data_IF_120643590387
#
_entry.id   IF_120643590387
#
_cell.length_a   1.000
_cell.length_b   1.000
_cell.length_c   1.000
_cell.angle_alpha   90.00
_cell.angle_beta   90.00
_cell.angle_gamma   90.00
#
_symmetry.space_group_name_H-M   'P 1'
#
loop_
_entity.id
_entity.type
_entity.pdbx_description
1 polymer ?
#
# COMPACT_ATOMS: atom_id res chain seq x y z
N UNK A 1 45.79 -27.11 17.19
CA UNK A 1 44.48 -27.15 17.16
C UNK A 1 43.89 -28.20 16.42
N UNK A 2 42.90 -28.99 17.02
CA UNK A 2 42.66 -30.26 15.80
C UNK A 2 41.84 -29.75 14.79
N UNK A 3 42.14 -30.47 13.30
CA UNK A 3 41.20 -30.46 12.21
C UNK A 3 40.12 -30.73 13.02
N UNK A 4 39.92 -31.59 13.28
CA UNK A 4 38.32 -31.69 13.95
C UNK A 4 37.38 -30.71 14.26
N UNK A 5 38.18 -29.80 15.27
CA UNK A 5 37.88 -28.41 16.30
C UNK A 5 37.45 -27.57 14.96
N UNK A 6 38.30 -27.20 13.66
CA UNK A 6 37.82 -26.52 12.51
C UNK A 6 36.74 -26.73 12.19
N UNK A 7 36.54 -27.96 11.89
CA UNK A 7 35.31 -28.09 10.85
C UNK A 7 34.27 -28.57 11.98
N UNK A 8 33.78 -28.42 13.38
CA UNK A 8 33.11 -28.45 13.91
C UNK A 8 32.60 -26.84 14.04
N UNK A 9 33.55 -26.09 14.65
CA UNK A 9 33.32 -24.39 14.27
C UNK A 9 32.98 -23.93 13.12
N UNK A 10 33.53 -24.19 11.87
CA UNK A 10 32.91 -24.67 10.39
C UNK A 10 31.64 -24.81 10.26
N UNK A 11 31.18 -25.79 10.71
CA UNK A 11 29.81 -25.98 10.66
C UNK A 11 28.35 -25.62 11.37
N UNK A 12 29.36 -25.37 12.67
CA UNK A 12 28.49 -24.34 13.72
C UNK A 12 28.24 -22.78 13.27
N UNK A 13 29.28 -21.88 12.35
CA UNK A 13 29.31 -20.82 12.00
C UNK A 13 28.38 -21.19 10.61
N UNK A 14 28.61 -21.77 9.78
CA UNK A 14 27.80 -22.12 8.85
C UNK A 14 25.96 -22.21 9.08
N UNK A 15 25.97 -23.11 10.19
CA UNK A 15 24.10 -23.23 10.99
C UNK A 15 24.00 -21.97 11.54
N UNK A 16 24.80 -21.36 12.30
CA UNK A 16 24.21 -19.81 12.17
C UNK A 16 24.15 -18.92 11.19
N UNK A 17 24.79 -18.76 10.14
CA UNK A 17 24.63 -17.76 9.17
C UNK A 17 23.59 -18.59 8.42
N UNK A 18 22.95 -19.26 8.19
CA UNK A 18 21.96 -20.19 7.78
C UNK A 18 20.39 -19.72 8.55
N UNK A 19 20.50 -19.84 10.06
CA UNK A 19 20.09 -19.24 11.00
C UNK A 19 19.68 -17.55 10.67
N UNK A 20 20.51 -16.94 10.95
CA UNK A 20 20.49 -15.32 10.80
C UNK A 20 19.81 -15.18 9.25
N UNK A 21 20.07 -16.13 8.14
CA UNK A 21 19.36 -15.80 6.71
C UNK A 21 18.03 -16.10 6.57
N UNK A 22 17.45 -17.08 7.36
CA UNK A 22 16.29 -17.57 7.31
C UNK A 22 15.47 -16.23 8.20
N UNK A 23 15.47 -16.07 9.63
CA UNK A 23 15.50 -15.04 10.68
C UNK A 23 15.27 -13.71 9.33
N UNK A 24 16.45 -13.37 8.73
CA UNK A 24 16.71 -12.13 8.19
C UNK A 24 15.25 -11.68 6.76
N UNK A 25 15.36 -13.24 6.47
CA UNK A 25 14.29 -13.69 5.13
C UNK A 25 12.74 -13.28 5.66
N UNK A 26 12.39 -13.38 7.01
CA UNK A 26 11.14 -13.32 7.74
C UNK A 26 10.85 -12.04 7.69
N UNK A 27 11.76 -11.65 8.59
CA UNK A 27 11.78 -9.88 9.16
C UNK A 27 11.92 -9.01 8.03
N UNK A 28 12.19 -9.64 6.86
CA UNK A 28 12.53 -8.43 5.86
C UNK A 28 11.37 -7.64 5.61
N UNK A 29 10.15 -7.89 5.51
CA UNK A 29 9.22 -7.23 5.22
C UNK A 29 8.29 -6.00 6.45
N UNK A 30 9.52 -6.34 7.35
CA UNK A 30 9.00 -4.92 8.71
C UNK A 30 9.97 -4.20 8.35
N UNK A 31 11.09 -4.43 8.07
CA UNK A 31 12.18 -3.75 7.42
C UNK A 31 12.06 -2.61 6.71
N UNK A 32 11.21 -3.35 5.20
CA UNK A 32 10.87 -2.45 4.28
C UNK A 32 10.01 -1.33 4.54
N UNK A 33 8.91 -2.36 5.36
CA UNK A 33 7.65 -1.28 5.84
C UNK A 33 8.43 -0.01 6.62
N UNK A 34 9.33 -0.06 7.53
CA UNK A 34 9.86 0.59 8.20
C UNK A 34 10.70 1.88 7.89
N UNK A 35 11.35 1.35 6.41
CA UNK A 35 12.27 1.99 5.31
C UNK A 35 11.13 3.17 4.67
N UNK A 36 10.04 2.57 4.06
CA UNK A 36 8.95 2.97 3.67
C UNK A 36 8.38 4.41 4.20
N UNK A 37 8.11 3.83 5.78
CA UNK A 37 7.28 5.15 6.42
C UNK A 37 8.68 5.91 6.91
N UNK A 38 9.93 5.64 6.84
CA UNK A 38 10.54 6.88 7.50
C UNK A 38 10.62 7.58 6.20
N UNK A 39 11.03 7.05 4.73
CA UNK A 39 10.73 7.86 3.53
C UNK A 39 9.82 8.51 3.37
N UNK A 40 8.02 8.31 3.77
CA UNK A 40 7.13 8.82 3.70
C UNK A 40 7.26 10.00 4.77
N UNK A 41 7.47 9.79 6.16
CA UNK A 41 8.00 11.18 6.75
C UNK A 41 8.92 11.82 6.83
N UNK A 42 9.70 11.84 5.94
CA UNK A 42 10.80 12.28 5.30
C UNK A 42 10.72 13.36 4.57
N UNK A 43 9.49 12.86 3.53
CA UNK A 43 9.21 13.21 2.47
C UNK A 43 10.40 13.13 1.12
N UNK A 44 11.03 11.93 1.34
CA UNK A 44 11.74 11.76 0.86
C UNK A 44 11.43 10.83 -0.57
N UNK A 45 10.53 11.52 -1.78
CA UNK A 45 10.08 10.62 -2.97
C UNK A 45 11.37 9.80 -3.50
N UNK A 46 12.99 9.79 -3.42
CA UNK A 46 13.46 9.12 -3.90
C UNK A 46 13.86 7.82 -3.50
N UNK A 47 13.72 7.90 -2.06
CA UNK A 47 13.97 6.75 -1.08
C UNK A 47 12.61 6.15 -1.12
N UNK A 48 11.45 6.54 -1.44
CA UNK A 48 9.69 5.88 -1.27
C UNK A 48 9.84 5.22 -2.85
N UNK A 49 10.05 5.66 -3.47
CA UNK A 49 9.89 5.26 -4.64
C UNK A 49 10.79 3.99 -5.07
N UNK A 50 11.60 3.78 -4.82
CA UNK A 50 12.34 2.61 -4.82
C UNK A 50 11.39 1.23 -4.25
N UNK A 51 11.03 1.94 -3.00
CA UNK A 51 10.42 0.64 -2.91
C UNK A 51 8.56 0.24 -2.88
N UNK A 52 8.43 1.39 -4.16
CA UNK A 52 7.18 1.24 -5.12
C UNK A 52 7.30 0.83 -6.09
N UNK A 53 6.20 -0.17 -7.13
CA UNK A 53 6.11 -0.79 -8.07
C UNK A 53 4.44 -0.11 -7.87
N UNK A 54 4.57 0.79 -9.24
CA UNK A 54 3.42 1.75 -9.32
C UNK A 54 2.98 0.98 -10.82
N UNK A 55 3.18 0.21 -11.13
CA UNK A 55 2.70 -0.39 -12.53
C UNK A 55 1.65 -1.30 -11.51
N UNK A 56 2.35 -2.26 -10.50
CA UNK A 56 1.63 -2.84 -9.71
C UNK A 56 0.27 -2.27 -9.25
N UNK A 57 0.90 -1.13 -8.77
CA UNK A 57 -0.09 0.06 -7.74
C UNK A 57 -1.21 0.52 -8.29
N UNK A 58 -1.16 0.81 -9.59
CA UNK A 58 -1.74 1.56 -10.63
C UNK A 58 -2.73 -0.23 -11.40
N UNK A 59 -2.67 -0.88 -11.35
CA UNK A 59 -3.37 -1.67 -11.66
C UNK A 59 -4.85 -2.97 -10.34
N UNK A 60 -3.66 -2.64 -9.37
CA UNK A 60 -4.78 -3.01 -8.21
C UNK A 60 -5.63 -1.77 -7.60
N UNK A 61 -5.25 -0.76 -7.97
CA UNK A 61 -6.00 0.57 -7.92
C UNK A 61 -7.26 0.20 -9.20
N UNK A 62 -6.92 0.10 -9.71
CA UNK A 62 -7.88 -0.16 -11.82
C UNK A 62 -8.63 -1.41 -11.04
N UNK A 63 -8.53 -2.41 -10.18
CA UNK A 63 -8.91 -3.57 -10.62
C UNK A 63 -9.95 -3.22 -9.12
N UNK A 64 -10.01 -3.00 -8.38
CA UNK A 64 -10.85 -2.49 -7.30
C UNK A 64 -11.66 -1.36 -7.78
N UNK A 65 -11.52 -0.64 -8.22
CA UNK A 65 -12.21 0.82 -8.77
C UNK A 65 -13.01 0.20 -9.52
N UNK A 66 -12.70 -0.81 -10.47
CA UNK A 66 -13.23 -1.60 -11.21
C UNK A 66 -14.74 -2.66 -10.76
N UNK A 67 -14.33 -3.03 -9.97
CA UNK A 67 -15.25 -3.56 -9.07
C UNK A 67 -16.14 -3.12 -8.40
N UNK A 68 -16.05 -1.72 -7.89
CA UNK A 68 -16.70 -1.20 -7.46
C UNK A 68 -17.71 -0.14 -8.29
N UNK A 69 -17.15 0.04 -9.36
CA UNK A 69 -18.13 0.73 -10.34
C UNK A 69 -19.47 -0.37 -11.11
N UNK A 70 -18.73 -2.03 -11.52
CA UNK A 70 -19.41 -2.65 -11.57
C UNK A 70 -20.66 -3.22 -10.59
N UNK A 71 -20.05 -3.47 -9.54
CA UNK A 71 -21.23 -3.31 -8.24
C UNK A 71 -22.03 -2.15 -8.51
N UNK A 72 -22.18 -1.08 -8.14
CA UNK A 72 -22.78 0.29 -8.37
C UNK A 72 -23.72 -0.05 -9.52
N UNK A 73 -23.34 -0.62 -10.65
CA UNK A 73 -24.32 -0.98 -11.96
C UNK A 73 -24.69 -1.92 -11.93
N UNK A 74 -24.67 -3.09 -10.78
CA UNK A 74 -25.63 -4.08 -10.98
C UNK A 74 -26.48 -3.89 -10.15
N UNK A 75 -26.27 -2.87 -9.13
CA UNK A 75 -27.95 -2.78 -8.38
C UNK A 75 -28.72 -1.80 -9.06
N UNK A 76 -28.45 -1.16 -10.08
CA UNK A 76 -29.45 -0.05 -10.57
C UNK A 76 -29.31 0.12 -12.23
N UNK A 77 -28.90 -0.88 -13.28
CA UNK A 77 -28.74 -0.68 -14.47
C UNK A 77 -29.24 -1.55 -15.17
N UNK A 78 -30.58 -2.35 -14.81
CA UNK A 78 -30.97 -3.15 -16.09
C UNK A 78 -31.91 -2.53 -16.75
N UNK A 79 -31.40 -1.17 -17.55
CA UNK A 79 -31.94 -0.63 -18.71
C UNK A 79 -30.78 -0.04 -19.24
N UNK A 80 -31.14 -0.53 -20.98
CA UNK A 80 -30.30 -0.60 -21.83
C UNK A 80 -30.51 1.22 -22.61
N UNK A 81 -30.24 2.22 -21.61
CA UNK A 81 -30.50 3.66 -22.27
C UNK A 81 -29.08 4.21 -22.49
N UNK A 82 -29.13 5.01 -23.62
CA UNK A 82 -27.76 6.10 -24.24
C UNK A 82 -27.26 6.32 -22.61
N UNK A 83 -28.04 7.25 -21.93
CA UNK A 83 -27.70 7.87 -20.72
C UNK A 83 -27.13 7.22 -19.80
N UNK A 84 -27.05 5.69 -19.48
CA UNK A 84 -26.39 5.07 -18.70
C UNK A 84 -25.41 5.00 -19.39
N UNK A 85 -25.17 4.42 -20.72
CA UNK A 85 -24.01 3.86 -21.23
C UNK A 85 -22.67 5.48 -21.52
N UNK A 86 -23.26 6.91 -21.79
CA UNK A 86 -22.69 7.83 -21.50
C UNK A 86 -22.43 8.33 -20.22
N UNK A 87 -22.98 7.86 -19.00
CA UNK A 87 -22.52 8.07 -17.56
C UNK A 87 -21.87 6.99 -17.33
N UNK A 88 -21.48 5.49 -17.74
CA UNK A 88 -20.78 4.91 -17.52
C UNK A 88 -19.28 4.93 -18.05
N UNK A 89 -19.04 5.87 -19.64
CA UNK A 89 -17.87 6.54 -19.93
C UNK A 89 -17.10 7.35 -19.19
N UNK A 90 -18.12 8.24 -18.86
CA UNK A 90 -17.80 9.25 -17.75
C UNK A 90 -17.10 9.08 -16.42
N UNK A 91 -18.22 7.98 -16.27
CA UNK A 91 -17.59 7.61 -14.53
C UNK A 91 -16.37 7.13 -14.89
N UNK A 92 -15.69 6.18 -15.96
CA UNK A 92 -14.67 5.40 -16.16
C UNK A 92 -13.92 6.27 -16.35
N UNK A 93 -13.72 7.85 -16.77
CA UNK A 93 -12.71 8.76 -17.71
C UNK A 93 -12.55 9.24 -16.16
N UNK A 94 -13.10 9.84 -15.33
CA UNK A 94 -13.26 10.05 -13.66
C UNK A 94 -12.48 9.07 -12.82
N UNK A 95 -13.33 7.75 -12.90
CA UNK A 95 -12.54 6.76 -11.97
C UNK A 95 -10.70 6.86 -12.56
N UNK A 96 -10.50 6.82 -14.03
CA UNK A 96 -8.80 6.67 -14.53
C UNK A 96 -8.10 7.88 -14.02
N UNK A 97 -8.73 9.13 -13.98
CA UNK A 97 -8.28 10.39 -13.48
C UNK A 97 -8.06 10.30 -12.08
N UNK A 98 -8.63 9.76 -11.29
CA UNK A 98 -8.65 9.71 -10.02
C UNK A 98 -7.99 8.34 -9.71
N UNK A 99 -7.16 7.28 -10.34
CA UNK A 99 -5.96 6.41 -10.02
C UNK A 99 -4.81 6.97 -10.74
N UNK A 100 -4.49 8.06 -11.41
CA UNK A 100 -3.55 8.71 -11.75
C UNK A 100 -3.07 9.40 -11.04
N UNK A 101 -4.18 10.34 -10.08
CA UNK A 101 -3.46 10.53 -8.62
C UNK A 101 -3.33 10.20 -7.82
N UNK A 102 -4.02 8.92 -6.89
CA UNK A 102 -3.78 7.99 -6.18
C UNK A 102 -2.70 7.04 -6.42
N UNK A 103 -1.94 7.17 -7.17
CA UNK A 103 -1.03 6.20 -7.71
C UNK A 103 0.49 7.66 -7.39
N UNK A 104 0.37 9.06 -7.22
CA UNK A 104 1.12 9.72 -7.40
C UNK A 104 2.07 9.66 -5.83
N UNK A 105 3.37 9.52 -6.23
CA UNK A 105 4.15 9.35 -4.67
C UNK A 105 3.59 10.28 -3.66
N UNK A 106 3.44 11.70 -3.82
CA UNK A 106 3.04 12.94 -2.76
C UNK A 106 1.98 11.83 -2.27
N UNK A 107 0.71 11.41 -2.82
CA UNK A 107 -0.38 10.88 -1.90
C UNK A 107 -0.24 9.30 -1.51
N UNK A 108 0.39 8.88 -1.84
CA UNK A 108 0.68 7.11 -1.43
C UNK A 108 1.63 7.48 -0.18
N UNK A 109 2.27 8.60 -0.12
CA UNK A 109 3.70 8.75 1.15
C UNK A 109 2.49 9.61 2.14
N UNK A 110 1.37 10.32 1.88
CA UNK A 110 0.47 11.06 2.59
C UNK A 110 -0.46 9.86 3.23
N UNK A 111 -0.79 8.85 2.38
CA UNK A 111 -1.80 7.68 2.87
C UNK A 111 -1.55 6.79 3.68
N UNK A 112 0.10 6.46 3.62
CA UNK A 112 1.02 5.61 4.38
C UNK A 112 1.40 6.42 6.05
N UNK A 113 1.73 7.69 5.56
CA UNK A 113 1.72 8.25 6.95
C UNK A 113 0.54 8.37 7.79
N UNK A 114 -0.71 8.68 6.84
CA UNK A 114 -1.88 8.71 8.10
C UNK A 114 -2.89 7.63 8.28
N UNK A 115 -2.15 5.95 7.32
CA UNK A 115 -2.83 5.21 7.46
C UNK A 115 -3.46 5.18 6.45
N UNK A 116 -4.54 5.78 6.01
CA UNK A 116 -5.59 6.05 5.51
C UNK A 116 -5.57 6.75 3.87
N UNK A 117 -5.89 5.71 3.00
CA UNK A 117 -5.64 6.60 1.48
C UNK A 117 -7.21 7.14 1.22
N UNK A 118 -8.70 6.80 1.83
CA UNK A 118 -9.66 7.57 1.50
C UNK A 118 -9.17 9.03 1.69
N UNK A 119 -8.37 9.55 3.00
CA UNK A 119 -8.54 10.97 3.14
C UNK A 119 -7.46 12.02 2.65
N UNK A 120 -6.62 10.96 2.32
CA UNK A 120 -5.62 11.23 0.60
C UNK A 120 -6.16 11.34 -0.28
N UNK A 121 -7.16 10.59 -0.98
CA UNK A 121 -7.93 10.71 -1.90
C UNK A 121 -8.60 11.33 -1.80
N UNK A 122 -9.54 12.36 -0.53
CA UNK A 122 -10.49 13.63 -0.68
C UNK A 122 -9.60 14.87 -0.61
N UNK A 123 -8.99 14.70 -0.53
CA UNK A 123 -7.70 15.90 -0.41
C UNK A 123 -7.53 16.13 -2.09
N UNK A 124 -6.85 15.06 -2.68
CA UNK A 124 -6.71 15.25 -3.58
C UNK A 124 -8.29 15.24 -5.06
N UNK A 125 -9.25 14.90 -4.48
CA UNK A 125 -10.12 15.10 -5.38
C UNK A 125 -10.89 16.15 -5.13
N UNK A 126 -11.05 16.99 -3.85
CA UNK A 126 -11.31 18.46 -3.71
C UNK A 126 -10.31 19.18 -4.38
N UNK A 127 -8.81 18.60 -4.71
CA UNK A 127 -7.48 19.28 -5.78
C UNK A 127 -8.22 19.54 -7.06
N UNK A 128 -9.16 18.20 -7.24
CA UNK A 128 -9.39 18.22 -9.08
C UNK A 128 -10.72 18.85 -9.08
N UNK A 129 -11.12 19.43 -8.57
CA UNK A 129 -12.60 20.02 -8.58
C UNK A 129 -12.42 21.87 -7.78
N UNK A 130 -11.11 22.24 -7.56
CA UNK A 130 -11.32 23.24 -7.20
C UNK A 130 -9.66 23.69 -7.53
N UNK A 131 -9.60 24.38 -9.08
CA UNK A 131 -8.79 25.13 -8.65
C UNK A 131 -7.54 25.65 -7.86
N UNK A 132 -6.16 25.30 -7.69
CA UNK A 132 -5.09 25.14 -7.03
C UNK A 132 -5.28 26.23 -5.59
N UNK A 133 -5.96 25.81 -4.33
CA UNK A 133 -5.54 26.50 -2.80
C UNK A 133 -4.89 25.20 -1.99
N UNK A 134 -3.64 25.50 -1.73
CA UNK A 134 -2.89 25.09 -1.23
C UNK A 134 -2.56 25.97 0.45
N UNK A 135 -3.23 25.19 1.12
CA UNK A 135 -3.27 25.74 2.66
C UNK A 135 -3.64 24.78 3.58
N UNK A 136 -2.95 23.32 4.04
CA UNK A 136 -3.73 23.35 5.04
C UNK A 136 -2.22 22.94 5.83
N UNK A 137 -2.29 23.65 6.77
CA UNK A 137 -1.28 23.00 8.21
C UNK A 137 -1.43 21.63 8.54
N UNK A 138 0.13 21.34 9.09
CA UNK A 138 0.14 20.14 9.42
C UNK A 138 -0.46 19.53 10.42
N UNK A 139 -1.34 18.95 10.28
CA UNK A 139 -2.08 17.88 11.13
C UNK A 139 -1.13 17.05 12.11
N UNK A 140 -1.54 17.33 12.95
CA UNK A 140 -0.64 16.24 13.99
C UNK A 140 -1.35 14.91 14.06
N UNK A 141 -0.23 14.07 12.92
CA UNK A 141 -0.40 12.85 12.59
C UNK A 141 -0.51 12.28 13.85
N UNK A 142 -1.56 11.01 13.46
CA UNK A 142 -2.28 10.41 14.87
C UNK A 142 -1.19 8.96 14.60
N UNK A 143 -0.63 8.63 16.13
CA UNK A 143 0.65 7.32 15.44
C UNK A 143 -0.28 6.17 15.55
N UNK A 144 -0.06 5.83 14.15
CA UNK A 144 -0.06 5.04 13.33
C UNK A 144 0.00 3.37 14.13
N UNK A 145 -0.54 2.22 14.02
CA UNK A 145 -0.27 1.20 14.26
C UNK A 145 -0.02 0.06 13.23
N UNK A 146 0.67 -0.65 12.87
CA UNK A 146 1.13 -1.51 11.97
C UNK A 146 0.49 -2.74 12.49
N UNK A 147 -0.37 -3.66 11.58
CA UNK A 147 -0.07 -5.21 11.76
C UNK A 147 -0.40 -5.69 10.36
N UNK A 148 0.82 -6.51 10.22
CA UNK A 148 1.09 -7.22 9.09
C UNK A 148 0.46 -8.99 8.85
N UNK A 149 -0.48 -8.95 8.40
CA UNK A 149 -1.09 -10.15 7.76
C UNK A 149 0.11 -10.73 6.40
N UNK A 150 0.13 -12.39 6.83
CA UNK A 150 1.46 -12.95 5.82
C UNK A 150 0.33 -14.00 4.68
N UNK A 151 0.45 -13.19 3.46
CA UNK A 151 -0.47 -13.81 2.98
C UNK A 151 0.19 -15.02 1.86
N UNK A 152 0.59 -15.63 2.67
CA UNK A 152 2.29 -16.81 2.07
C UNK A 152 3.48 -16.12 2.48
N UNK A 153 4.23 -16.53 1.42
CA UNK A 153 5.83 -16.40 1.58
C UNK A 153 6.09 -15.33 0.73
N UNK A 154 5.28 -14.61 -0.23
CA UNK A 154 6.16 -13.74 -1.14
C UNK A 154 4.96 -12.56 -1.39
N UNK A 155 4.18 -12.44 -0.72
CA UNK A 155 2.70 -11.80 -0.23
C UNK A 155 2.57 -11.27 0.95
N UNK A 156 2.91 -9.73 1.83
CA UNK A 156 2.46 -9.28 3.08
C UNK A 156 1.52 -8.37 2.94
N UNK A 157 0.43 -8.28 3.78
CA UNK A 157 -0.68 -7.17 3.85
C UNK A 157 -0.71 -6.23 5.54
N UNK A 158 -0.04 -4.72 4.96
CA UNK A 158 0.10 -3.82 6.44
C UNK A 158 -1.27 -3.43 6.53
N UNK A 159 -1.61 -3.30 7.48
CA UNK A 159 -3.43 -2.68 7.43
C UNK A 159 -2.40 -2.09 8.56
N UNK A 160 -2.85 -0.24 8.40
CA UNK A 160 -2.81 0.55 9.16
C UNK A 160 -3.89 0.59 10.20
N UNK A 161 -3.88 0.62 11.82
CA UNK A 161 -5.12 1.03 12.64
C UNK A 161 -4.84 2.32 13.62
N UNK A 162 -5.68 2.97 13.42
CA UNK A 162 -5.39 4.20 13.90
C UNK A 162 -5.60 3.42 15.12
N UNK A 163 -5.28 4.02 17.12
CA UNK A 163 -5.98 3.85 18.63
C UNK A 163 -7.28 4.74 18.92
N UNK A 164 -8.30 3.79 18.72
CA UNK A 164 -9.42 4.34 19.26
C UNK A 164 -10.81 4.54 18.49
N UNK A 165 -10.27 4.57 17.27
CA UNK A 165 -11.23 4.31 15.72
C UNK A 165 -11.13 2.55 15.72
N UNK A 166 -12.32 1.93 16.63
CA UNK A 166 -12.00 0.38 16.58
C UNK A 166 -12.40 -0.30 15.23
N UNK A 167 -11.25 -1.24 14.94
CA UNK A 167 -11.53 -2.51 13.50
C UNK A 167 -12.55 -2.03 12.53
N UNK A 168 -14.04 -1.28 12.88
CA UNK A 168 -15.41 -1.50 12.30
C UNK A 168 -15.12 -0.15 11.06
N UNK A 169 -14.35 -0.08 10.18
CA UNK A 169 -14.74 1.20 8.89
C UNK A 169 -13.77 1.70 8.53
N UNK A 170 -11.81 1.37 8.71
CA UNK A 170 -11.15 2.40 7.15
C UNK A 170 -9.44 2.16 7.40
N UNK A 171 -9.22 0.23 7.63
CA UNK A 171 -8.02 0.04 7.65
C UNK A 171 -7.98 -0.06 6.44
N UNK A 172 -6.56 0.93 5.48
CA UNK A 172 -6.28 0.54 4.38
C UNK A 172 -5.37 0.04 4.40
N UNK A 173 -5.30 -1.33 3.32
CA UNK A 173 -4.22 -2.55 3.76
C UNK A 173 -3.23 -2.32 2.70
N UNK A 174 -2.25 -1.74 2.77
CA UNK A 174 -1.02 -1.57 1.42
C UNK A 174 -0.04 -3.01 1.32
N UNK A 175 -0.67 -3.94 0.38
CA UNK A 175 -0.07 -4.63 0.36
C UNK A 175 1.63 -4.42 -0.70
N UNK A 176 2.73 -5.68 -0.06
CA UNK A 176 3.56 -5.91 -0.42
C UNK A 176 3.63 -7.09 -1.10
N UNK A 177 4.61 -6.87 -2.41
CA UNK A 177 5.00 -8.15 -2.80
C UNK A 177 6.59 -8.13 -2.57
N UNK A 178 7.07 -9.55 -2.89
CA UNK A 178 8.98 -9.84 -2.49
C UNK A 178 9.24 -9.64 -4.41
N UNK A 179 10.26 -8.65 -3.86
CA UNK A 179 11.24 -8.45 -4.79
C UNK A 179 12.61 -9.02 -4.60
N UNK A 180 13.20 -9.85 -5.35
CA UNK A 180 14.06 -10.73 -5.28
C UNK A 180 14.54 -11.49 -3.61
N UNK A 181 15.79 -11.56 -3.50
CA UNK A 181 15.44 -12.43 -1.82
C UNK A 181 14.65 -12.27 -1.02
N UNK A 182 15.09 -10.72 -0.53
CA UNK A 182 14.68 -10.41 0.40
C UNK A 182 14.29 -8.66 0.54
N UNK A 183 13.98 -8.25 -0.55
CA UNK A 183 13.03 -6.83 -1.09
C UNK A 183 11.82 -6.84 -1.21
N UNK A 184 11.04 -5.81 -0.92
CA UNK A 184 9.68 -5.97 -0.90
C UNK A 184 9.71 -4.61 -1.42
N UNK A 185 8.11 -4.60 -2.17
CA UNK A 185 8.14 -3.41 -2.96
C UNK A 185 6.26 -2.98 -2.76
N UNK A 186 6.07 -1.86 -2.23
CA UNK A 186 4.41 -1.70 -2.78
C UNK A 186 3.78 -1.99 -3.50
N UNK A 187 3.10 -2.72 -3.80
CA UNK A 187 2.17 -2.65 -5.13
C UNK A 187 1.02 -3.06 -5.46
N UNK A 188 0.25 -2.22 -4.29
CA UNK A 188 -1.15 -2.17 -4.22
C UNK A 188 -1.63 -1.88 -2.99
N UNK A 189 -2.82 -1.28 -3.32
CA UNK A 189 -3.72 -0.88 -1.89
C UNK A 189 -4.92 -1.45 -1.70
N UNK A 190 -5.38 -2.23 -0.23
CA UNK A 190 -6.82 -2.63 -0.63
C UNK A 190 -7.38 -2.11 0.24
N UNK A 191 -8.64 -1.02 -0.15
CA UNK A 191 -9.67 -0.11 -0.09
C UNK A 191 -10.38 -0.75 0.89
N UNK A 192 -10.80 -0.13 2.53
CA UNK A 192 -11.79 -1.11 2.83
C UNK A 192 -13.35 -1.30 2.82
N UNK A 193 -13.75 -2.64 2.99
CA UNK A 193 -14.70 -2.93 2.28
C UNK A 193 -15.79 -2.30 2.91
N UNK A 194 -16.17 -1.22 2.87
CA UNK A 194 -17.78 -1.16 4.11
C UNK A 194 -18.59 -1.70 3.86
N UNK A 195 -19.05 -2.15 5.27
CA UNK A 195 -20.28 -2.41 5.91
C UNK A 195 -21.63 -1.93 4.93
#
# INVERSE_FOLDING_TARGET
>A
MSTTFRKTVAVVAAVAFAVAGVAYWYWSPLIALHELQTAAQARDTDAFNRHVDYAKLRDSLKSQLGAKVADAMGDGSAGANAGAALGTMLGMAIADRMIEVLVRPEVVMMAMSDGVLSEAAGHAAGAVGAGAGAGAGEPKRPAVEWTLDHEGVDRVVAYASIPGKGAAGGATGFVFDRDGFAGWKLTGVRLPQGK
#
